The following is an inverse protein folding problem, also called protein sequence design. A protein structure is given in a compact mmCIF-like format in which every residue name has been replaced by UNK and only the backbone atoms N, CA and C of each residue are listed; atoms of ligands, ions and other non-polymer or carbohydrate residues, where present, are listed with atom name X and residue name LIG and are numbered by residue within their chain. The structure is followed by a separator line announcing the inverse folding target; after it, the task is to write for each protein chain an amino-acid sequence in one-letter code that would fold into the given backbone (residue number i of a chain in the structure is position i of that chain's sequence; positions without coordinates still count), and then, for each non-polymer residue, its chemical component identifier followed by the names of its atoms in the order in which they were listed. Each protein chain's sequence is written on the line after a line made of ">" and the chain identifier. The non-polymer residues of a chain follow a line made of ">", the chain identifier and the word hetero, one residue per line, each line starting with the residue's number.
data_IF_414586929216
#
_entry.id   IF_414586929216
#
_cell.length_a   1.000
_cell.length_b   1.000
_cell.length_c   1.000
_cell.angle_alpha   90.00
_cell.angle_beta   90.00
_cell.angle_gamma   90.00
#
_symmetry.space_group_name_H-M   'P 1'
#
loop_
_entity.id
_entity.type
_entity.pdbx_description
1 polymer ?
#
# COMPACT_ATOMS: atom_id res chain seq x y z
N UNK A 1 17.55 -1.84 -22.67
CA UNK A 1 18.71 -2.03 -22.05
C UNK A 1 19.49 -0.65 -21.40
N UNK A 2 18.74 0.65 -21.43
CA UNK A 2 19.85 1.82 -20.89
C UNK A 2 19.34 1.94 -19.33
N UNK A 3 18.54 1.19 -18.99
CA UNK A 3 18.14 1.06 -17.18
C UNK A 3 19.31 0.64 -16.45
N UNK A 4 20.07 -0.21 -16.51
CA UNK A 4 20.68 -0.75 -16.18
C UNK A 4 22.52 0.23 -15.45
N UNK A 5 22.98 1.08 -16.65
CA UNK A 5 23.28 2.35 -16.57
C UNK A 5 23.52 3.00 -14.87
N UNK A 6 21.70 3.43 -14.86
CA UNK A 6 21.16 4.19 -13.98
C UNK A 6 21.33 3.04 -12.56
N UNK A 7 21.18 2.46 -12.74
CA UNK A 7 20.92 1.59 -11.70
C UNK A 7 21.70 1.59 -10.42
N UNK A 8 22.65 2.19 -10.63
CA UNK A 8 24.04 2.74 -9.40
C UNK A 8 23.46 3.78 -8.41
N UNK A 9 22.34 4.93 -9.33
CA UNK A 9 21.89 6.19 -8.58
C UNK A 9 20.19 5.83 -8.54
N UNK A 10 19.73 5.02 -9.12
CA UNK A 10 18.16 5.23 -8.63
C UNK A 10 17.88 4.13 -8.21
N UNK A 11 18.92 3.22 -7.63
CA UNK A 11 18.97 1.77 -6.82
C UNK A 11 18.61 2.86 -4.99
N UNK A 12 19.34 3.31 -4.77
CA UNK A 12 19.93 3.51 -3.05
C UNK A 12 18.99 4.85 -2.86
N UNK A 13 18.46 5.39 -4.04
CA UNK A 13 16.90 6.03 -4.06
C UNK A 13 15.42 5.82 -3.62
N UNK A 14 15.77 4.22 -4.48
CA UNK A 14 14.34 3.48 -4.34
C UNK A 14 13.70 3.88 -5.24
N UNK A 15 14.22 4.93 -6.54
CA UNK A 15 13.54 5.97 -7.59
C UNK A 15 13.33 4.73 -9.15
N UNK A 16 14.30 3.46 -8.58
CA UNK A 16 13.93 2.88 -9.84
C UNK A 16 12.39 2.48 -10.64
N UNK A 17 12.19 2.41 -11.79
CA UNK A 17 11.00 1.88 -12.21
C UNK A 17 10.51 0.46 -12.05
N UNK A 18 9.84 0.45 -11.52
CA UNK A 18 9.73 -1.44 -11.32
C UNK A 18 7.96 -2.03 -11.90
N UNK A 19 8.42 -2.81 -12.83
CA UNK A 19 6.98 -3.56 -13.34
C UNK A 19 5.71 -3.68 -12.79
N UNK A 20 6.32 -4.05 -11.57
CA UNK A 20 4.84 -4.88 -10.38
C UNK A 20 4.17 -3.31 -9.44
N UNK A 21 4.83 -2.46 -10.05
CA UNK A 21 4.68 -1.04 -9.29
C UNK A 21 3.65 -0.20 -10.39
N UNK A 22 3.65 -0.64 -11.56
CA UNK A 22 2.96 -0.60 -12.44
C UNK A 22 3.39 1.02 -12.84
N UNK A 23 4.63 1.41 -12.94
CA UNK A 23 5.57 2.76 -13.38
C UNK A 23 5.97 2.40 -14.34
N UNK A 24 5.91 1.14 -14.86
CA UNK A 24 6.54 1.01 -16.49
C UNK A 24 5.23 0.32 -16.98
N UNK A 25 4.89 1.16 -17.48
CA UNK A 25 3.59 0.84 -18.45
C UNK A 25 3.67 1.52 -19.66
N UNK A 26 2.82 0.93 -21.12
CA UNK A 26 2.92 1.33 -22.30
C UNK A 26 2.20 3.00 -22.30
N UNK A 27 1.14 3.13 -21.19
CA UNK A 27 -0.19 4.27 -21.00
C UNK A 27 0.40 5.16 -19.90
N UNK A 28 1.68 5.83 -20.41
CA UNK A 28 2.08 6.76 -19.15
C UNK A 28 1.08 8.04 -18.81
N UNK A 29 0.21 8.32 -19.85
CA UNK A 29 -0.93 9.43 -19.06
C UNK A 29 -1.75 8.72 -17.73
N UNK A 30 -2.55 7.88 -18.21
CA UNK A 30 -2.94 7.20 -16.98
C UNK A 30 -2.29 6.50 -15.97
N UNK A 31 -1.16 6.44 -15.83
CA UNK A 31 -0.29 5.50 -14.95
C UNK A 31 0.03 7.14 -13.84
N UNK A 32 0.18 8.12 -15.08
CA UNK A 32 0.49 9.53 -13.86
C UNK A 32 -0.48 10.15 -13.56
N UNK A 33 -1.48 10.08 -13.99
CA UNK A 33 -2.79 10.54 -13.13
C UNK A 33 -3.05 9.78 -12.17
N UNK A 34 -3.47 8.31 -12.32
CA UNK A 34 -3.44 7.37 -10.80
C UNK A 34 -2.21 7.59 -10.00
N UNK A 35 -1.09 7.80 -10.14
CA UNK A 35 0.32 8.12 -9.22
C UNK A 35 -0.39 9.21 -8.53
N UNK A 36 -0.60 10.51 -9.24
CA UNK A 36 -1.32 11.65 -8.63
C UNK A 36 -2.01 11.72 -7.33
N UNK A 37 -3.12 11.30 -7.89
CA UNK A 37 -4.41 10.85 -7.34
C UNK A 37 -4.25 9.67 -5.92
N UNK A 38 -2.93 9.81 -5.71
CA UNK A 38 -2.03 9.12 -4.67
C UNK A 38 -2.33 7.74 -4.34
N UNK A 39 -2.51 6.96 -5.47
CA UNK A 39 -1.83 5.66 -5.53
C UNK A 39 -0.84 5.18 -4.54
N UNK A 40 -1.33 3.98 -3.53
CA UNK A 40 -0.58 3.69 -2.56
C UNK A 40 0.12 2.23 -2.87
N UNK A 41 1.37 1.57 -3.11
CA UNK A 41 1.46 0.60 -3.26
C UNK A 41 1.45 -0.12 -2.21
N UNK A 42 1.19 -1.50 -1.97
CA UNK A 42 1.22 -2.25 -0.39
C UNK A 42 2.23 -3.50 -1.23
N UNK A 43 3.08 -3.10 -0.18
CA UNK A 43 3.81 -4.38 -0.16
C UNK A 43 4.12 -5.12 1.35
N UNK A 44 4.47 -6.50 1.14
CA UNK A 44 4.22 -7.62 2.29
C UNK A 44 5.43 -7.35 2.14
N UNK A 45 6.19 -7.24 3.96
CA UNK A 45 7.15 -7.89 4.43
C UNK A 45 7.78 -9.12 4.50
N UNK A 46 8.95 -9.40 4.90
CA UNK A 46 8.86 -10.70 4.85
C UNK A 46 8.48 -11.52 5.90
N UNK A 47 7.79 -10.82 6.58
CA UNK A 47 7.08 -11.26 7.85
C UNK A 47 5.29 -11.31 7.77
N UNK A 48 5.42 -11.30 6.68
CA UNK A 48 3.72 -11.42 6.39
C UNK A 48 2.81 -10.53 6.61
N UNK A 49 3.54 -9.25 7.15
CA UNK A 49 2.74 -7.95 7.75
C UNK A 49 2.85 -6.86 6.21
N UNK A 50 1.85 -6.19 5.86
CA UNK A 50 1.54 -5.10 5.50
C UNK A 50 1.18 -3.91 6.14
N UNK A 51 2.23 -2.62 5.62
CA UNK A 51 2.11 -1.84 6.43
C UNK A 51 1.92 -0.38 5.39
N UNK A 52 0.62 0.27 5.28
CA UNK A 52 0.15 1.25 4.72
C UNK A 52 -0.39 2.82 5.11
N UNK A 53 0.00 3.73 4.70
CA UNK A 53 0.15 5.15 5.59
C UNK A 53 -1.62 5.13 5.03
N UNK A 54 -2.45 5.60 5.68
CA UNK A 54 -3.86 5.40 5.21
C UNK A 54 -4.26 7.01 5.76
N UNK A 55 -3.15 8.10 5.92
CA UNK A 55 -3.60 9.38 5.93
C UNK A 55 -2.69 10.45 7.24
N UNK A 56 -3.09 11.69 7.33
CA UNK A 56 -2.26 12.86 8.05
C UNK A 56 -3.74 12.68 9.10
N UNK A 57 -3.12 12.72 10.54
CA UNK A 57 -3.70 13.83 12.05
C UNK A 57 -4.75 14.66 11.24
N UNK A 58 -4.08 15.86 10.07
CA UNK A 58 -4.91 16.97 9.84
C UNK A 58 -6.35 16.67 9.03
N UNK A 59 -6.56 15.52 8.39
CA UNK A 59 -7.58 14.43 7.98
C UNK A 59 -8.88 14.55 8.36
N UNK A 60 -9.69 14.94 8.24
CA UNK A 60 -11.70 14.23 8.61
C UNK A 60 -11.35 12.90 9.29
N UNK A 61 -12.60 12.70 10.38
CA UNK A 61 -12.72 11.57 10.77
C UNK A 61 -13.05 10.76 10.03
N UNK A 62 -14.03 11.30 8.86
CA UNK A 62 -14.74 10.65 7.44
C UNK A 62 -13.98 10.11 6.53
N UNK A 63 -13.22 10.68 6.20
CA UNK A 63 -12.28 10.49 5.03
C UNK A 63 -11.12 9.40 5.44
N UNK A 64 -10.78 9.48 6.71
CA UNK A 64 -9.88 8.12 7.66
C UNK A 64 -10.57 6.93 6.83
N UNK A 65 -11.87 7.19 7.30
CA UNK A 65 -12.83 5.50 7.58
C UNK A 65 -12.70 5.11 6.05
N UNK A 66 -13.14 6.17 5.47
CA UNK A 66 -13.31 6.10 4.11
C UNK A 66 -11.88 5.32 3.28
N UNK A 67 -10.81 5.95 3.68
CA UNK A 67 -9.09 5.41 3.11
C UNK A 67 -9.58 4.09 3.85
N UNK A 68 -9.54 3.46 4.67
CA UNK A 68 -8.98 2.76 5.61
C UNK A 68 -10.32 1.54 5.29
N UNK A 69 -11.73 1.53 4.89
CA UNK A 69 -12.26 0.93 4.04
C UNK A 69 -11.94 0.18 2.60
N UNK A 70 -11.62 1.64 1.66
CA UNK A 70 -10.72 1.17 0.86
C UNK A 70 -9.61 0.02 0.22
N UNK A 71 -8.82 0.70 2.03
CA UNK A 71 -7.16 -0.41 1.89
C UNK A 71 -7.66 -1.89 2.51
N UNK A 72 -8.93 -2.04 3.08
CA UNK A 72 -9.54 -3.38 3.45
C UNK A 72 -9.95 -4.03 2.18
N UNK A 73 -10.92 -3.07 1.50
CA UNK A 73 -11.61 -3.69 0.31
C UNK A 73 -10.43 -4.72 -0.66
N UNK A 74 -9.27 -3.88 -0.70
CA UNK A 74 -8.47 -4.01 -1.91
C UNK A 74 -7.19 -5.18 -1.21
N UNK A 75 -7.24 -5.26 0.04
CA UNK A 75 -5.93 -6.14 0.65
C UNK A 75 -7.02 -7.82 0.58
N UNK A 76 -8.55 -7.62 1.05
CA UNK A 76 -9.44 -8.54 1.07
C UNK A 76 -9.71 -9.37 -0.95
N UNK A 77 -9.65 -8.04 -1.79
CA UNK A 77 -9.97 -8.57 -3.29
C UNK A 77 -8.24 -9.24 -3.24
N UNK A 78 -7.07 -9.24 -2.65
CA UNK A 78 -5.80 -9.49 -3.11
C UNK A 78 -5.20 -10.57 -2.80
N UNK A 79 -6.69 -11.59 -1.70
CA UNK A 79 -6.32 -13.09 -1.32
C UNK A 79 -6.17 -13.93 -2.30
N UNK A 80 -5.03 -14.88 -2.29
CA UNK A 80 -5.09 -16.08 -3.48
C UNK A 80 -5.94 -17.08 -3.07
N UNK A 81 -6.39 -17.61 -3.94
CA UNK A 81 -7.33 -18.40 -4.01
C UNK A 81 -6.51 -20.19 -3.04
N UNK A 82 -5.40 -20.07 -2.88
CA UNK A 82 -4.82 -21.39 -2.39
C UNK A 82 -5.12 -20.87 -0.42
N UNK A 83 -5.10 -19.99 -0.31
CA UNK A 83 -5.30 -19.57 1.10
C UNK A 83 -6.48 -19.79 1.96
N UNK A 84 -6.28 -21.09 3.12
CA UNK A 84 -7.29 -21.60 3.82
C UNK A 84 -7.01 -20.91 5.11
N UNK A 85 -8.22 -20.37 5.78
CA UNK A 85 -8.33 -19.76 6.80
C UNK A 85 -8.29 -18.45 6.97
N UNK A 86 -8.21 -17.74 7.85
CA UNK A 86 -8.32 -16.08 8.36
C UNK A 86 -7.38 -15.16 7.78
N UNK A 87 -7.52 -14.95 6.55
CA UNK A 87 -6.85 -13.65 5.94
C UNK A 87 -6.45 -13.08 6.88
N UNK A 88 -6.87 -12.01 7.13
CA UNK A 88 -6.62 -11.12 8.44
C UNK A 88 -5.89 -11.56 9.38
N UNK A 89 -5.51 -11.27 10.60
CA UNK A 89 -5.17 -11.51 11.97
C UNK A 89 -5.25 -10.91 13.22
N UNK A 90 -4.78 -9.67 12.45
CA UNK A 90 -4.70 -8.54 13.16
C UNK A 90 -4.61 -7.01 12.25
N UNK A 91 -5.53 -5.89 13.18
CA UNK A 91 -5.44 -4.50 12.72
C UNK A 91 -4.70 -3.52 13.45
N UNK A 92 -4.01 -3.10 13.09
CA UNK A 92 -3.42 -2.44 14.36
C UNK A 92 -3.00 -0.72 13.94
N UNK A 93 -3.73 0.28 14.12
CA UNK A 93 -3.77 1.83 13.63
C UNK A 93 -2.72 2.34 14.64
N UNK A 94 -1.36 3.24 14.19
CA UNK A 94 -0.67 3.55 15.21
C UNK A 94 -0.35 5.06 14.38
N UNK A 95 -0.25 6.33 14.97
CA UNK A 95 0.21 7.82 14.74
C UNK A 95 1.80 7.40 14.32
N UNK A 96 2.56 8.19 13.87
CA UNK A 96 4.14 8.05 13.54
C UNK A 96 5.10 7.90 14.91
N UNK A 97 5.04 8.44 16.05
CA UNK A 97 4.77 8.59 17.27
C UNK A 97 4.41 8.15 18.74
N UNK A 98 2.98 7.34 18.51
CA UNK A 98 2.48 6.92 19.57
C UNK A 98 2.15 5.69 19.09
N UNK A 99 1.29 5.16 21.02
CA UNK A 99 1.19 4.06 20.83
C UNK A 99 0.07 3.26 19.75
N UNK A 100 -0.17 1.97 19.43
CA UNK A 100 -0.31 1.22 18.48
C UNK A 100 -1.92 0.85 19.55
N UNK A 101 -2.87 1.32 18.70
CA UNK A 101 -4.06 0.97 18.72
C UNK A 101 -4.82 -0.35 17.94
N UNK A 102 -5.00 -1.91 18.69
CA UNK A 102 -5.76 -2.60 18.12
C UNK A 102 -7.31 -2.56 17.71
N UNK A 103 -8.12 -2.71 16.36
CA UNK A 103 -8.80 -2.55 16.52
C UNK A 103 -9.36 -3.55 16.29
N UNK A 104 -10.43 -3.90 16.99
CA UNK A 104 -11.66 -5.27 16.88
C UNK A 104 -11.82 -5.37 15.36
N UNK A 105 -11.97 -6.47 15.32
CA UNK A 105 -12.31 -7.25 13.59
C UNK A 105 -13.69 -6.66 13.62
N UNK A 106 -14.61 -6.34 13.01
CA UNK A 106 -15.97 -6.64 12.70
C UNK A 106 -15.59 -7.32 11.03
N UNK A 107 -15.86 -8.65 11.65
CA UNK A 107 -15.85 -9.60 10.63
C UNK A 107 -17.31 -9.13 9.78
N UNK A 108 -17.23 -8.75 8.70
CA UNK A 108 -18.54 -9.22 8.00
C UNK A 108 -17.91 -9.93 6.63
#
# INVERSE_FOLDING_TARGET
>A
PKLGKLGKILGPKGLMPNPKSGTVSSNVVNSVKDIKSGRIELRVDKNGIVHAPIGKKSFSSKHLVENYNSVIKTISGSKPPSFKGTFLKKITISSTMGPGLKIERVVV
#
